data_IF_828165479622
#
_entry.id   IF_828165479622
#
_cell.length_a   1.000
_cell.length_b   1.000
_cell.length_c   1.000
_cell.angle_alpha   90.00
_cell.angle_beta   90.00
_cell.angle_gamma   90.00
#
_symmetry.space_group_name_H-M   'P 1'
#
loop_
_entity.id
_entity.type
_entity.pdbx_description
1 polymer ?
#
# COMPACT_ATOMS: atom_id res chain seq x y z
N UNK A 1 50.55 -18.37 -35.30
CA UNK A 1 48.93 -18.52 -35.96
C UNK A 1 48.43 -18.40 -34.44
N UNK A 2 47.36 -17.81 -33.70
CA UNK A 2 46.96 -17.34 -32.61
C UNK A 2 45.77 -17.90 -31.85
N UNK A 3 45.56 -18.10 -30.97
CA UNK A 3 44.66 -18.52 -30.03
C UNK A 3 42.64 -18.86 -30.52
N UNK A 4 42.52 -19.84 -29.36
CA UNK A 4 40.79 -20.54 -30.41
C UNK A 4 41.03 -19.87 -28.50
N UNK A 5 39.56 -19.09 -28.24
CA UNK A 5 39.42 -18.59 -26.83
C UNK A 5 37.99 -18.44 -26.96
N UNK A 6 37.17 -19.59 -27.24
CA UNK A 6 35.96 -19.54 -27.08
C UNK A 6 34.89 -19.17 -25.70
N UNK A 7 35.02 -18.02 -26.01
CA UNK A 7 34.25 -17.04 -24.58
C UNK A 7 32.80 -16.74 -24.74
N UNK A 8 32.17 -16.98 -23.44
CA UNK A 8 30.51 -17.03 -23.00
C UNK A 8 30.02 -15.61 -23.59
N UNK A 9 28.73 -15.93 -23.53
CA UNK A 9 27.45 -14.84 -24.29
C UNK A 9 27.63 -13.52 -23.13
N UNK A 10 26.64 -12.51 -23.36
CA UNK A 10 25.45 -12.31 -22.90
C UNK A 10 24.25 -12.27 -24.08
N UNK A 11 23.49 -13.40 -23.55
CA UNK A 11 22.00 -13.29 -24.29
C UNK A 11 21.62 -12.71 -22.98
N UNK A 12 20.91 -11.27 -23.16
CA UNK A 12 19.65 -11.19 -22.30
C UNK A 12 19.14 -10.13 -22.23
N UNK A 13 18.00 -9.48 -22.28
CA UNK A 13 17.09 -8.89 -22.47
C UNK A 13 17.79 -6.68 -22.63
N UNK A 14 17.21 -6.57 -23.83
CA UNK A 14 16.52 -5.73 -24.03
C UNK A 14 15.51 -5.10 -22.92
N UNK A 15 15.66 -4.19 -21.93
CA UNK A 15 14.78 -3.60 -21.18
C UNK A 15 13.70 -2.98 -22.52
N UNK A 16 12.60 -3.20 -22.82
CA UNK A 16 11.79 -2.48 -23.44
C UNK A 16 11.49 -1.44 -22.76
N UNK A 17 11.58 -0.02 -22.55
CA UNK A 17 10.88 1.44 -22.40
C UNK A 17 9.77 0.92 -23.03
N UNK A 18 8.57 0.19 -22.23
CA UNK A 18 7.03 0.65 -22.47
C UNK A 18 6.47 1.59 -21.81
N UNK A 19 6.71 3.12 -22.49
CA UNK A 19 6.13 4.33 -22.72
C UNK A 19 4.69 3.85 -22.85
N UNK A 20 3.54 3.04 -22.43
CA UNK A 20 2.20 3.26 -22.03
C UNK A 20 2.31 4.02 -21.14
N UNK A 21 1.48 5.08 -21.53
CA UNK A 21 0.35 5.70 -21.52
C UNK A 21 -0.64 4.81 -20.20
N UNK A 22 -0.37 4.54 -18.77
CA UNK A 22 -0.40 3.51 -17.53
C UNK A 22 -1.97 3.44 -17.66
N UNK A 23 -2.31 2.30 -18.59
CA UNK A 23 -4.01 1.95 -18.13
C UNK A 23 -3.84 1.03 -17.36
N UNK A 24 -4.18 1.27 -15.55
CA UNK A 24 -4.16 0.73 -14.79
C UNK A 24 -3.49 1.48 -13.17
N UNK A 25 -3.05 2.61 -13.27
CA UNK A 25 -3.09 3.31 -12.24
C UNK A 25 -4.45 4.14 -11.21
N UNK A 26 -5.27 3.15 -10.51
CA UNK A 26 -6.21 3.21 -9.86
C UNK A 26 -5.91 2.69 -8.42
N UNK A 27 -6.21 3.95 -7.82
CA UNK A 27 -6.46 3.60 -6.04
C UNK A 27 -7.78 3.70 -5.79
N UNK A 28 -8.55 2.72 -5.33
CA UNK A 28 -9.73 2.47 -5.16
C UNK A 28 -10.82 3.30 -4.33
N UNK A 29 -11.55 3.75 -4.10
CA UNK A 29 -12.73 4.59 -2.98
C UNK A 29 -12.28 2.70 -1.65
N UNK A 30 -12.10 3.49 -0.64
CA UNK A 30 -12.35 2.92 0.69
C UNK A 30 -13.38 3.43 1.66
N UNK A 31 -14.59 3.03 2.13
CA UNK A 31 -14.92 1.43 2.28
C UNK A 31 -14.80 1.09 0.28
N UNK A 32 -14.74 -0.46 -0.03
CA UNK A 32 -14.84 -0.98 -1.28
C UNK A 32 -16.53 -1.06 -1.43
N UNK A 33 -17.08 -1.34 -2.63
CA UNK A 33 -18.37 -1.34 -2.87
C UNK A 33 -18.73 -2.79 -2.67
N UNK A 34 -19.88 -3.29 -2.17
CA UNK A 34 -20.18 -4.76 -2.73
C UNK A 34 -20.67 -5.11 -3.83
N UNK A 35 -20.58 -6.12 -4.82
CA UNK A 35 -21.42 -6.07 -5.99
C UNK A 35 -22.40 -6.20 -5.94
N UNK A 36 -23.33 -5.91 -5.17
CA UNK A 36 -24.71 -5.17 -5.43
C UNK A 36 -24.62 -3.88 -5.26
N UNK A 37 -23.52 -3.21 -5.34
CA UNK A 37 -23.56 -1.58 -5.23
C UNK A 37 -23.33 -0.74 -4.00
N UNK A 38 -23.55 -1.46 -2.22
CA UNK A 38 -24.50 -1.19 -1.02
C UNK A 38 -22.20 -1.09 -0.78
N UNK A 39 -22.52 -0.03 0.22
CA UNK A 39 -21.11 0.53 1.23
C UNK A 39 -20.87 -0.81 1.83
N UNK A 40 -19.77 -0.95 2.11
CA UNK A 40 -19.41 -1.70 3.03
C UNK A 40 -19.43 -0.96 4.51
N UNK A 41 -19.78 -1.75 5.93
CA UNK A 41 -19.22 -0.88 6.59
C UNK A 41 -18.02 -0.09 6.94
N UNK A 42 -18.14 1.11 7.68
CA UNK A 42 -16.86 2.24 7.62
C UNK A 42 -15.92 1.21 8.68
N UNK A 43 -16.59 0.74 9.59
CA UNK A 43 -15.82 -0.05 10.51
C UNK A 43 -14.16 -1.01 9.72
N UNK A 44 -14.79 -1.56 8.85
CA UNK A 44 -14.31 -2.82 7.62
C UNK A 44 -13.37 -2.26 7.13
N UNK A 45 -13.45 -0.99 6.71
CA UNK A 45 -12.49 -0.26 5.64
C UNK A 45 -11.03 -0.20 5.80
N UNK A 46 -10.72 -0.94 7.15
CA UNK A 46 -9.24 -0.79 7.24
C UNK A 46 -8.80 -1.82 6.82
N UNK A 47 -9.40 -3.20 6.58
CA UNK A 47 -9.54 -4.07 6.06
C UNK A 47 -9.28 -4.37 4.52
N UNK A 48 -10.13 -3.83 4.12
CA UNK A 48 -9.99 -3.33 2.49
C UNK A 48 -8.48 -2.70 2.63
N UNK A 49 -8.09 -2.13 3.51
CA UNK A 49 -6.56 -1.09 3.12
C UNK A 49 -6.08 -2.43 3.33
N UNK A 50 -5.86 -3.50 4.06
CA UNK A 50 -4.72 -4.31 4.13
C UNK A 50 -4.77 -5.63 2.68
N UNK A 51 -5.53 -5.74 2.79
CA UNK A 51 -6.03 -6.61 1.46
C UNK A 51 -5.54 -5.76 0.10
N UNK A 52 -5.98 -4.54 -0.32
CA UNK A 52 -5.22 -3.76 -1.08
C UNK A 52 -4.01 -3.47 -1.22
N UNK A 53 -3.19 -3.54 -0.04
CA UNK A 53 -1.60 -3.24 0.20
C UNK A 53 -1.05 -4.93 -0.06
N UNK A 54 -1.90 -6.16 0.56
CA UNK A 54 -0.80 -7.30 0.23
C UNK A 54 -1.54 -7.91 -1.04
N UNK A 55 -2.41 -7.96 -1.52
CA UNK A 55 -3.23 -8.82 -2.56
C UNK A 55 -3.41 -7.93 -3.80
N UNK A 56 -4.29 -6.76 -3.74
CA UNK A 56 -4.99 -5.91 -4.07
C UNK A 56 -6.18 -6.17 -4.63
N UNK A 57 -6.92 -5.62 -5.47
CA UNK A 57 -8.51 -5.75 -5.83
C UNK A 57 -8.98 -5.62 -7.03
N UNK A 58 -8.48 -6.97 -8.10
CA UNK A 58 -8.91 -6.80 -9.11
C UNK A 58 -10.70 -6.32 -9.68
N UNK A 59 -11.13 -6.92 -9.04
CA UNK A 59 -12.53 -6.17 -9.51
C UNK A 59 -12.61 -4.89 -9.24
N UNK A 60 -11.90 -4.19 -8.27
CA UNK A 60 -11.34 -2.33 -8.43
C UNK A 60 -10.75 -2.25 -8.93
N UNK A 61 -9.98 -2.66 -10.03
CA UNK A 61 -9.45 -2.84 -11.15
C UNK A 61 -7.60 -2.06 -10.38
N UNK A 62 -7.72 -2.89 -9.26
CA UNK A 62 -6.40 -2.75 -8.41
C UNK A 62 -5.30 -4.13 -8.64
N UNK A 63 -5.06 -4.17 -10.07
CA UNK A 63 -4.57 -5.85 -10.20
C UNK A 63 -3.11 -6.00 -9.17
N UNK A 64 -1.87 -4.92 -9.04
CA UNK A 64 -1.07 -4.81 -8.38
C UNK A 64 -0.85 -4.69 -7.06
N UNK A 65 -0.69 -4.99 -6.02
CA UNK A 65 -0.83 -5.00 -4.82
C UNK A 65 0.19 -3.33 -4.39
N UNK A 66 -0.54 -2.45 -3.72
CA UNK A 66 -0.07 -1.46 -3.19
C UNK A 66 1.40 -1.52 -3.11
N UNK A 67 2.41 -2.42 -2.15
CA UNK A 67 3.56 -2.55 -1.56
C UNK A 67 4.17 -2.78 -2.60
N UNK A 68 3.91 -3.22 -3.61
CA UNK A 68 4.74 -3.80 -5.12
C UNK A 68 4.44 -2.64 -5.93
N UNK A 69 3.92 -1.63 -5.72
CA UNK A 69 3.69 -0.33 -6.74
C UNK A 69 5.07 0.61 -6.85
N UNK A 70 5.34 0.47 -8.73
CA UNK A 70 6.75 1.39 -8.41
C UNK A 70 6.63 2.42 -7.92
N UNK A 71 7.88 3.13 -7.40
CA UNK A 71 7.56 4.96 -7.33
C UNK A 71 7.32 5.81 -8.01
N UNK A 72 7.69 5.30 -9.33
CA UNK A 72 7.02 6.77 -10.34
C UNK A 72 5.52 6.54 -10.21
N UNK A 73 4.37 5.77 -10.23
CA UNK A 73 3.14 5.77 -9.43
C UNK A 73 2.84 6.62 -8.96
N UNK A 74 3.53 6.78 -7.77
CA UNK A 74 3.22 7.88 -6.73
C UNK A 74 4.47 9.05 -6.47
N UNK A 75 4.97 9.39 -7.33
CA UNK A 75 5.71 10.72 -7.82
C UNK A 75 5.63 11.88 -8.81
N UNK A 76 6.15 12.93 -8.72
CA UNK A 76 6.08 13.54 -9.54
C UNK A 76 4.03 14.14 -9.53
N UNK A 77 3.42 14.49 -10.91
CA UNK A 77 2.23 14.89 -10.33
C UNK A 77 1.05 14.01 -10.21
N UNK A 78 0.96 13.07 -9.39
CA UNK A 78 0.46 12.07 -8.80
C UNK A 78 0.48 12.07 -7.56
N UNK A 79 -0.05 13.45 -6.99
CA UNK A 79 -0.31 13.56 -5.53
C UNK A 79 -1.22 12.97 -4.83
N UNK A 80 -2.29 13.15 -5.51
CA UNK A 80 -3.81 12.28 -5.33
C UNK A 80 -3.24 10.63 -4.58
N UNK A 81 -2.33 10.08 -5.45
CA UNK A 81 -2.01 8.66 -5.18
C UNK A 81 -1.11 8.72 -4.30
N UNK A 82 -0.27 9.49 -4.47
CA UNK A 82 0.84 9.61 -3.03
C UNK A 82 0.38 10.09 -1.52
N UNK A 83 -0.85 10.63 -1.47
CA UNK A 83 -1.48 10.66 -0.20
C UNK A 83 -2.09 9.39 0.17
N UNK A 84 -2.98 8.75 -0.69
CA UNK A 84 -3.90 7.75 -0.98
C UNK A 84 -2.84 6.32 -0.54
N UNK A 85 -1.84 6.57 -1.47
CA UNK A 85 -0.59 5.16 -0.84
C UNK A 85 -0.24 5.66 0.67
N UNK A 86 0.17 6.79 1.05
CA UNK A 86 0.39 6.63 2.12
C UNK A 86 -0.13 6.71 3.26
N UNK A 87 -1.96 7.23 2.87
CA UNK A 87 -2.61 6.74 4.18
C UNK A 87 -2.51 4.98 4.45
N UNK A 88 -2.43 4.07 3.13
CA UNK A 88 -2.82 2.71 3.47
C UNK A 88 -1.65 1.95 3.43
N UNK A 89 -0.38 2.84 3.24
CA UNK A 89 1.29 2.02 4.23
C UNK A 89 1.16 2.41 5.20
N UNK A 90 0.43 2.98 6.17
CA UNK A 90 0.65 3.82 7.09
C UNK A 90 -0.19 3.07 7.73
N UNK A 91 -1.39 2.73 7.15
CA UNK A 91 -2.60 1.76 8.29
C UNK A 91 -1.54 0.24 8.29
N UNK A 92 -1.74 -0.40 6.89
CA UNK A 92 -1.14 -1.81 6.95
C UNK A 92 0.08 -2.60 7.31
N UNK A 93 1.20 -1.42 6.96
CA UNK A 93 2.33 -1.49 8.29
C UNK A 93 2.28 -1.54 9.92
N UNK A 94 1.44 -0.83 10.56
CA UNK A 94 0.96 -0.74 11.59
C UNK A 94 0.34 -2.16 12.03
N UNK A 95 -0.74 -2.45 11.03
CA UNK A 95 -1.27 -3.82 11.37
C UNK A 95 -0.27 -4.80 11.47
N UNK A 96 0.46 -5.14 10.24
CA UNK A 96 1.25 -5.92 9.75
C UNK A 96 2.75 -6.27 10.48
N UNK A 97 3.04 -5.00 11.12
CA UNK A 97 4.60 -5.14 11.69
C UNK A 97 4.56 -4.94 13.03
N UNK A 98 3.35 -3.47 13.69
CA UNK A 98 4.03 -3.47 14.57
C UNK A 98 2.66 -4.38 15.54
N UNK A 99 1.60 -4.88 14.86
CA UNK A 99 0.84 -5.67 15.68
C UNK A 99 0.99 -7.12 15.49
N UNK A 100 1.51 -7.20 14.20
CA UNK A 100 2.35 -8.46 13.97
C UNK A 100 0.77 -9.53 13.02
N UNK A 101 -0.16 -8.55 12.49
CA UNK A 101 -1.63 -9.06 12.29
C UNK A 101 -2.41 -9.44 13.10
N UNK A 102 -2.34 -9.16 14.93
CA UNK A 102 -3.01 -9.81 15.27
C UNK A 102 -4.35 -8.87 15.38
N UNK A 103 -5.20 -8.93 14.84
CA UNK A 103 -6.56 -7.70 14.59
C UNK A 103 -7.33 -7.60 16.01
N UNK A 104 -6.88 -8.54 16.97
CA UNK A 104 -7.79 -8.41 18.40
C UNK A 104 -6.85 -7.34 19.12
N UNK A 105 -5.91 -7.40 19.19
CA UNK A 105 -4.64 -6.22 19.57
C UNK A 105 -4.77 -4.81 19.03
N UNK A 106 -4.82 -4.99 17.52
CA UNK A 106 -4.87 -4.09 16.68
C UNK A 106 -6.66 -3.11 16.76
N UNK A 107 -8.03 -3.82 16.96
CA UNK A 107 -8.68 -3.18 17.28
C UNK A 107 -8.85 -2.48 18.73
N UNK A 108 -8.31 -3.35 20.11
CA UNK A 108 -8.12 -2.85 21.28
C UNK A 108 -7.74 -1.72 21.28
N UNK A 109 -6.56 -1.59 20.29
CA UNK A 109 -5.42 0.08 20.50
C UNK A 109 -5.95 0.95 20.11
N UNK A 110 -6.64 0.35 18.70
CA UNK A 110 -7.34 1.47 17.82
C UNK A 110 -8.81 1.41 17.91
N UNK A 111 -9.96 1.45 18.52
CA UNK A 111 -11.18 1.64 18.47
C UNK A 111 -11.65 2.42 17.96
N UNK A 112 -11.10 3.39 16.78
CA UNK A 112 -11.33 4.52 15.85
C UNK A 112 -11.31 3.86 14.55
N UNK A 113 -11.35 2.82 14.40
CA UNK A 113 -11.61 1.84 13.94
C UNK A 113 -12.66 1.52 12.91
N UNK A 114 -13.68 1.69 14.41
CA UNK A 114 -15.18 1.36 14.01
C UNK A 114 -16.17 2.70 13.14
N UNK A 115 -15.15 4.25 13.22
CA UNK A 115 -15.36 5.23 12.45
C UNK A 115 -15.11 5.36 11.37
N UNK A 116 -14.30 4.71 11.02
CA UNK A 116 -13.87 4.25 9.73
C UNK A 116 -11.79 4.95 9.40
N UNK A 117 -11.10 4.29 8.27
CA UNK A 117 -9.90 4.32 8.04
C UNK A 117 -9.33 5.80 8.22
N UNK A 118 -9.89 6.80 8.10
CA UNK A 118 -9.53 7.93 8.33
C UNK A 118 -9.25 8.50 9.61
N UNK A 119 -10.23 8.26 10.13
CA UNK A 119 -9.83 8.61 12.21
C UNK A 119 -8.89 7.53 12.36
N UNK A 120 -8.72 6.13 11.83
CA UNK A 120 -7.98 4.84 12.45
C UNK A 120 -6.51 5.99 12.10
N UNK A 121 -6.14 6.33 10.90
CA UNK A 121 -4.84 6.86 9.88
C UNK A 121 -4.70 8.20 11.12
N UNK A 122 -5.55 9.04 11.38
CA UNK A 122 -5.45 9.91 12.59
C UNK A 122 -4.66 9.26 14.01
N UNK A 123 -5.70 8.67 14.39
CA UNK A 123 -5.49 7.84 15.81
C UNK A 123 -3.43 7.33 15.52
N UNK A 124 -3.59 6.36 14.70
CA UNK A 124 -1.94 5.69 14.36
C UNK A 124 -0.84 6.60 14.38
N UNK A 125 -1.00 7.99 13.63
CA UNK A 125 -0.30 9.18 13.68
C UNK A 125 0.23 9.53 14.71
N UNK A 126 -1.11 10.25 15.61
CA UNK A 126 -0.83 10.84 16.84
C UNK A 126 -0.13 9.75 17.47
N UNK A 127 -0.43 8.53 17.65
CA UNK A 127 0.37 7.34 18.65
C UNK A 127 1.40 7.33 18.48
N UNK A 128 2.10 7.53 17.08
CA UNK A 128 3.66 7.15 16.54
C UNK A 128 4.22 8.51 16.83
N UNK A 129 3.41 10.17 16.68
CA UNK A 129 3.92 11.54 16.85
C UNK A 129 4.60 11.60 18.46
N UNK A 130 3.29 10.74 19.53
CA UNK A 130 3.90 10.35 20.75
C UNK A 130 5.11 10.05 21.26
N UNK A 131 5.21 8.72 20.53
CA UNK A 131 6.25 7.78 21.12
C UNK A 131 7.93 8.29 20.21
N UNK A 132 7.76 9.01 19.03
CA UNK A 132 8.93 9.37 18.51
C UNK A 132 9.06 10.73 19.31
N UNK A 133 8.29 11.47 19.95
CA UNK A 133 8.73 12.91 21.07
C UNK A 133 8.60 12.11 22.46
N UNK A 134 8.66 11.06 22.68
CA UNK A 134 9.62 10.01 23.79
C UNK A 134 10.80 9.68 23.35
N UNK A 135 11.09 9.35 22.08
CA UNK A 135 12.21 9.24 21.51
C UNK A 135 13.53 10.46 21.21
N UNK A 136 13.15 11.59 20.86
CA UNK A 136 13.86 12.80 20.91
C UNK A 136 14.51 12.87 22.55
N UNK A 137 13.75 12.68 23.28
CA UNK A 137 14.30 13.30 24.65
C UNK A 137 14.71 11.94 25.38
N UNK A 138 16.52 12.12 25.09
CA UNK A 138 17.52 11.52 25.63
C UNK A 138 18.95 12.03 25.95
#
# INVERSE_FOLDING_TARGET
MISNDGQMTPSTSRLATCTGRAAGLVIPGVPARNPNGSRRPKSESWWDIVKHWTEGDPALSLHTPLRDWPPEWTQHNNRLFAVKYHQRSLIALEFLNTYRSDEARFLAAYPEAAKGHTALFNAINLARQAQGEREVRA
#
